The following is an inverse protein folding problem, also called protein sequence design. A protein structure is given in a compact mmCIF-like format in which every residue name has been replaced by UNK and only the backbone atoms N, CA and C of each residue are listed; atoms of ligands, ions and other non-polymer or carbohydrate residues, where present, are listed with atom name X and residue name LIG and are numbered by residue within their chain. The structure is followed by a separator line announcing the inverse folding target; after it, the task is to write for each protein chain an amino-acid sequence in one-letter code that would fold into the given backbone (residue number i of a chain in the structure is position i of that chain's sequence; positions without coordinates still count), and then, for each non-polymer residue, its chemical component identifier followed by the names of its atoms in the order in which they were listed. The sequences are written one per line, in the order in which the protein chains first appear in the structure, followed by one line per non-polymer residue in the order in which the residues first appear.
data_IF_194931079835
#
_entry.id   IF_194931079835
#
_cell.length_a   1.000
_cell.length_b   1.000
_cell.length_c   1.000
_cell.angle_alpha   90.00
_cell.angle_beta   90.00
_cell.angle_gamma   90.00
#
_symmetry.space_group_name_H-M   'P 1'
#
loop_
_entity.id
_entity.type
_entity.pdbx_description
1 polymer ?
#
# COMPACT_ATOMS: atom_id res chain seq x y z
N UNK A 1 18.05 3.02 -4.76
CA UNK A 1 16.81 2.96 -5.48
C UNK A 1 17.14 1.00 -5.22
N UNK A 2 15.77 1.19 -4.61
CA UNK A 2 15.38 -0.34 -4.19
C UNK A 2 14.32 -1.29 -5.34
N UNK A 3 15.29 -2.31 -5.41
CA UNK A 3 14.16 -3.11 -6.34
C UNK A 3 12.58 -3.41 -5.95
N UNK A 4 12.35 -4.16 -6.94
CA UNK A 4 10.74 -4.37 -6.54
C UNK A 4 10.14 -5.11 -5.32
N UNK A 5 10.73 -6.18 -5.17
CA UNK A 5 11.30 -7.61 -4.60
C UNK A 5 11.16 -7.03 -2.89
N UNK A 6 12.63 -6.07 -2.65
CA UNK A 6 12.94 -5.71 -1.13
C UNK A 6 11.94 -4.51 -1.12
N UNK A 7 11.37 -3.69 -1.66
CA UNK A 7 10.25 -2.45 -1.24
C UNK A 7 9.24 -3.25 -0.65
N UNK A 8 8.61 -4.74 -1.57
CA UNK A 8 7.57 -5.11 -1.53
C UNK A 8 7.24 -5.73 -0.09
N UNK A 9 8.62 -6.53 0.40
CA UNK A 9 8.78 -6.57 1.70
C UNK A 9 8.84 -5.76 2.51
N UNK A 10 9.66 -4.65 2.47
CA UNK A 10 9.61 -3.44 3.45
C UNK A 10 8.06 -2.85 3.49
N UNK A 11 7.26 -2.92 2.44
CA UNK A 11 5.72 -2.69 2.60
C UNK A 11 4.87 -3.50 3.38
N UNK A 12 4.94 -4.62 3.00
CA UNK A 12 4.42 -5.80 3.51
C UNK A 12 4.73 -5.23 5.14
N UNK A 13 5.50 -5.37 5.51
CA UNK A 13 5.79 -5.40 6.97
C UNK A 13 5.23 -3.88 7.61
N UNK A 14 5.57 -3.00 7.30
CA UNK A 14 5.10 -1.66 7.37
C UNK A 14 3.46 -1.62 7.47
N UNK A 15 2.64 -2.50 6.60
CA UNK A 15 1.35 -2.69 6.55
C UNK A 15 0.93 -3.56 7.43
N UNK A 16 1.80 -4.36 7.67
CA UNK A 16 1.12 -5.38 8.54
C UNK A 16 0.75 -5.30 10.65
N UNK A 17 1.70 -3.75 10.08
CA UNK A 17 2.10 -3.34 11.41
C UNK A 17 1.07 -2.43 11.73
N UNK A 18 0.67 -2.32 11.18
CA UNK A 18 -0.45 -1.18 10.97
C UNK A 18 -1.55 -1.78 11.37
N UNK A 19 -1.96 -2.50 10.32
CA UNK A 19 -3.59 -3.17 10.05
C UNK A 19 -2.88 -5.17 9.62
N UNK A 20 -2.91 -4.94 11.69
CA UNK A 20 -2.52 -6.79 11.75
C UNK A 20 -3.53 -7.70 10.92
N UNK A 21 -4.87 -7.41 10.94
CA UNK A 21 -5.92 -8.78 10.69
C UNK A 21 -5.89 -8.28 8.76
N UNK A 22 -5.32 -7.37 8.46
CA UNK A 22 -5.80 -7.53 6.78
C UNK A 22 -4.80 -8.74 5.93
N UNK A 23 -5.51 -9.00 5.01
CA UNK A 23 -4.59 -10.40 4.60
C UNK A 23 -3.66 -9.56 3.13
N UNK A 24 -2.40 -8.83 3.26
CA UNK A 24 -1.72 -8.46 2.30
C UNK A 24 -1.14 -9.39 1.34
N UNK A 25 -1.55 -10.92 1.59
CA UNK A 25 -1.05 -11.76 0.18
C UNK A 25 -2.36 -11.60 -0.78
N UNK A 26 -3.48 -11.32 -0.05
CA UNK A 26 -4.43 -11.29 -1.37
C UNK A 26 -5.01 -10.48 -2.67
N UNK A 27 -5.46 -11.26 -3.54
CA UNK A 27 -5.05 -10.85 -4.81
C UNK A 27 -6.56 -9.51 -5.07
N UNK A 28 -6.91 -9.93 -3.93
CA UNK A 28 -8.25 -8.77 -4.13
C UNK A 28 -8.68 -7.96 -2.69
N UNK A 29 -7.54 -6.87 -2.43
CA UNK A 29 -6.93 -6.77 -1.40
C UNK A 29 -8.20 -5.19 -0.77
N UNK A 30 -8.39 -4.78 -2.06
CA UNK A 30 -9.15 -3.73 -2.12
C UNK A 30 -10.66 -4.41 -1.23
N UNK A 31 -11.38 -5.27 -1.57
CA UNK A 31 -12.22 -5.99 -0.56
C UNK A 31 -11.88 -6.37 0.39
N UNK A 32 -10.48 -6.31 0.91
CA UNK A 32 -10.63 -6.49 2.72
C UNK A 32 -10.19 -5.24 3.58
N UNK A 33 -10.73 -4.08 2.82
CA UNK A 33 -10.35 -2.50 3.03
C UNK A 33 -11.83 -2.13 3.31
N UNK A 34 -11.42 -1.39 4.60
CA UNK A 34 -12.61 0.12 4.81
C UNK A 34 -11.95 1.26 4.52
N UNK A 35 -13.28 2.13 4.64
CA UNK A 35 -12.33 3.54 4.66
C UNK A 35 -11.03 3.98 5.41
N UNK A 36 -11.22 3.20 6.71
CA UNK A 36 -9.98 3.66 7.60
C UNK A 36 -8.72 2.88 7.12
N UNK A 37 -8.82 1.89 6.35
CA UNK A 37 -7.89 0.96 6.10
C UNK A 37 -7.23 1.37 5.17
N UNK A 38 -7.71 1.81 3.96
CA UNK A 38 -7.25 2.83 2.91
C UNK A 38 -6.70 4.18 3.61
N UNK A 39 -7.20 4.82 4.12
CA UNK A 39 -6.68 6.02 4.97
C UNK A 39 -5.48 5.84 5.45
N UNK A 40 -5.43 4.79 6.54
CA UNK A 40 -4.09 4.58 7.01
C UNK A 40 -2.90 3.57 6.28
N UNK A 41 -3.33 3.30 5.03
CA UNK A 41 -2.40 2.97 3.89
C UNK A 41 -1.82 3.85 3.08
N UNK A 42 -2.74 4.74 2.62
CA UNK A 42 -2.04 6.42 2.05
C UNK A 42 -1.21 6.64 2.71
N UNK A 43 -1.29 6.90 4.39
CA UNK A 43 -0.80 8.02 5.17
C UNK A 43 0.77 6.98 5.67
N UNK A 44 0.80 5.77 5.79
CA UNK A 44 1.81 5.34 6.05
C UNK A 44 2.92 5.06 5.27
N UNK A 45 2.25 4.89 3.68
CA UNK A 45 3.66 5.32 2.42
C UNK A 45 4.16 6.40 2.07
N UNK A 46 2.99 7.38 2.62
CA UNK A 46 3.19 8.39 2.43
C UNK A 46 4.20 8.85 3.17
N UNK A 47 4.42 8.84 4.50
CA UNK A 47 5.18 9.08 5.10
C UNK A 47 6.23 8.54 5.44
N UNK A 48 6.22 7.13 4.95
CA UNK A 48 7.56 5.88 4.70
C UNK A 48 8.76 6.75 3.23
N UNK A 49 7.71 7.27 2.78
CA UNK A 49 8.60 7.40 1.12
C UNK A 49 8.95 8.55 1.03
N UNK A 50 8.25 10.21 1.80
CA UNK A 50 8.14 11.09 1.43
C UNK A 50 7.56 11.59 0.09
N UNK A 51 6.53 10.53 0.08
CA UNK A 51 5.30 11.43 -1.36
C UNK A 51 4.19 11.77 -0.30
N UNK A 52 3.68 11.90 -1.59
CA UNK A 52 2.26 12.14 -1.55
C UNK A 52 1.15 11.58 -2.20
N UNK A 53 0.44 10.40 -1.29
CA UNK A 53 -0.70 10.05 -1.92
C UNK A 53 -2.21 10.10 -1.27
N UNK A 54 -3.36 10.69 -1.96
CA UNK A 54 -4.34 11.04 -1.69
C UNK A 54 -5.52 10.19 -2.18
N UNK A 55 -6.87 10.61 -2.10
CA UNK A 55 -8.15 10.22 -2.61
C UNK A 55 -8.02 9.44 -3.72
N UNK A 56 -7.11 10.50 -4.60
CA UNK A 56 -7.24 10.34 -5.90
C UNK A 56 -6.65 9.30 -6.22
N UNK A 57 -5.95 8.62 -5.82
CA UNK A 57 -4.75 7.58 -5.67
C UNK A 57 -5.29 6.48 -5.61
N UNK A 58 -6.67 6.17 -4.20
CA UNK A 58 -7.08 5.27 -3.65
C UNK A 58 -8.10 4.23 -4.63
N UNK A 59 -7.92 4.16 -6.03
CA UNK A 59 -8.40 3.37 -7.16
C UNK A 59 -8.58 1.95 -6.81
N UNK A 60 -9.81 1.18 -7.04
CA UNK A 60 -9.71 -0.18 -7.31
C UNK A 60 -7.94 -0.89 -7.69
N UNK A 61 -7.82 -0.33 -8.79
CA UNK A 61 -6.81 -0.62 -9.50
C UNK A 61 -5.39 -0.57 -8.70
N UNK A 62 -5.00 0.29 -8.42
CA UNK A 62 -4.05 0.60 -7.38
C UNK A 62 -4.05 0.02 -6.05
N UNK A 63 -4.99 -0.57 -5.31
CA UNK A 63 -5.43 -1.39 -4.01
C UNK A 63 -5.77 -2.50 -4.30
N UNK A 64 -5.34 -2.98 -5.31
CA UNK A 64 -5.93 -4.51 -5.80
C UNK A 64 -4.87 -5.37 -5.06
N UNK A 65 -3.66 -5.45 -4.56
CA UNK A 65 -2.72 -6.12 -4.50
C UNK A 65 -1.19 -5.19 -3.34
N UNK A 66 -0.75 -6.43 -2.92
CA UNK A 66 0.53 -5.44 -2.59
C UNK A 66 1.59 -4.98 -3.77
N UNK A 67 1.14 -5.99 -4.82
CA UNK A 67 2.23 -5.56 -5.93
C UNK A 67 1.55 -4.66 -6.49
N UNK A 68 0.14 -4.05 -6.85
CA UNK A 68 -0.16 -2.81 -7.22
C UNK A 68 0.27 -1.33 -6.31
N UNK A 69 0.34 -1.99 -4.70
CA UNK A 69 0.63 -0.93 -3.68
C UNK A 69 2.41 -0.31 -4.05
N UNK A 70 2.82 -1.32 -4.17
CA UNK A 70 4.83 -1.29 -4.63
C UNK A 70 4.61 -0.34 -6.22
N UNK A 71 3.53 -0.93 -6.73
CA UNK A 71 4.00 -0.37 -7.98
C UNK A 71 3.52 1.22 -7.96
N UNK A 72 2.34 1.35 -7.37
CA UNK A 72 2.11 3.01 -7.24
C UNK A 72 3.19 3.30 -6.20
N UNK A 73 3.14 3.16 -5.13
CA UNK A 73 4.55 4.43 -4.38
C UNK A 73 5.79 4.09 -5.67
N UNK A 74 6.28 3.16 -6.32
CA UNK A 74 7.23 3.65 -7.04
C UNK A 74 7.21 4.58 -8.49
N UNK A 75 5.28 4.73 -8.46
CA UNK A 75 5.10 5.87 -9.67
C UNK A 75 5.36 7.22 -9.31
N UNK A 76 5.65 7.40 -7.72
CA UNK A 76 5.69 8.78 -7.37
C UNK A 76 6.71 8.80 -6.96
N UNK A 77 8.12 8.23 -6.85
CA UNK A 77 9.33 8.64 -6.51
C UNK A 77 10.28 8.58 -7.63
#
# INVERSE_FOLDING_TARGET
FKNFIVMKEDIRKMLEDVLPLVNFDSDFLFSELDSLGVTTILMTLSDAYGITLDATDATPRNLRSLDSLVALVQSKL
#
